data_IF_393930833347
#
_entry.id   IF_393930833347
#
_cell.length_a   1.000
_cell.length_b   1.000
_cell.length_c   1.000
_cell.angle_alpha   90.00
_cell.angle_beta   90.00
_cell.angle_gamma   90.00
#
_symmetry.space_group_name_H-M   'P 1'
#
loop_
_entity.id
_entity.type
_entity.pdbx_description
1 polymer ?
#
# COMPACT_ATOMS: atom_id res chain seq x y z
N UNK A 1 -17.86 7.06 6.25
CA UNK A 1 -16.91 5.83 5.79
C UNK A 1 -16.87 5.65 3.98
N UNK A 2 -16.47 5.53 3.33
CA UNK A 2 -15.48 5.93 1.97
C UNK A 2 -15.67 4.22 1.17
N UNK A 3 -16.33 4.51 0.33
CA UNK A 3 -16.37 2.83 -0.33
C UNK A 3 -14.97 2.28 -0.73
N UNK A 4 -14.60 1.28 -1.35
CA UNK A 4 -13.51 1.09 -1.66
C UNK A 4 -13.75 1.48 -3.16
N UNK A 5 -14.68 2.07 -3.95
CA UNK A 5 -15.01 2.29 -5.48
C UNK A 5 -14.48 4.05 -5.42
N UNK A 6 -14.89 4.40 -4.22
CA UNK A 6 -14.48 6.23 -4.12
C UNK A 6 -12.98 5.86 -3.45
N UNK A 7 -12.55 5.25 -2.64
CA UNK A 7 -10.84 5.46 -3.24
C UNK A 7 -10.18 5.25 -4.40
N UNK A 8 -10.81 4.25 -5.10
CA UNK A 8 -9.92 3.83 -6.52
C UNK A 8 -10.65 5.00 -7.40
N UNK A 9 -11.69 5.32 -7.49
CA UNK A 9 -12.11 6.81 -8.41
C UNK A 9 -10.97 8.05 -7.25
N UNK A 10 -10.54 8.38 -6.12
CA UNK A 10 -9.58 9.33 -5.94
C UNK A 10 -8.28 9.14 -6.76
N UNK A 11 -7.91 7.50 -6.72
CA UNK A 11 -6.73 7.31 -7.41
C UNK A 11 -6.86 8.03 -8.56
N UNK A 12 -7.67 7.12 -9.44
CA UNK A 12 -7.85 7.67 -11.10
C UNK A 12 -7.83 9.44 -11.06
N UNK A 13 -8.32 9.97 -10.14
CA UNK A 13 -8.77 11.35 -10.06
C UNK A 13 -6.84 12.25 -10.28
N UNK A 14 -6.17 11.61 -8.92
CA UNK A 14 -4.97 12.07 -8.68
C UNK A 14 -3.96 11.40 -10.25
N UNK A 15 -4.28 10.68 -10.72
CA UNK A 15 -3.65 9.76 -11.86
C UNK A 15 -3.74 10.95 -13.24
N UNK A 16 -5.13 11.11 -13.30
CA UNK A 16 -5.59 12.55 -14.44
C UNK A 16 -5.14 13.99 -13.95
N UNK A 17 -4.72 14.02 -12.85
CA UNK A 17 -4.08 15.36 -12.50
C UNK A 17 -2.84 15.46 -12.80
N UNK A 18 -2.09 14.13 -12.25
CA UNK A 18 -0.73 13.83 -12.66
C UNK A 18 -0.26 14.04 -14.06
N UNK A 19 -0.99 13.45 -14.99
CA UNK A 19 -1.18 12.75 -16.00
C UNK A 19 -0.78 14.46 -17.19
N UNK A 20 -1.70 14.99 -16.93
CA UNK A 20 -1.82 16.85 -17.02
C UNK A 20 -0.99 17.32 -17.00
N UNK A 21 -0.26 17.55 -16.01
CA UNK A 21 1.16 18.08 -15.45
C UNK A 21 1.88 17.45 -16.08
N UNK A 22 2.30 15.95 -16.42
CA UNK A 22 3.01 15.59 -17.82
C UNK A 22 3.43 16.19 -19.12
N UNK A 23 1.76 15.84 -19.57
CA UNK A 23 1.48 16.70 -20.49
C UNK A 23 2.51 17.68 -21.19
N UNK A 24 1.78 18.94 -20.28
CA UNK A 24 1.69 20.17 -19.99
C UNK A 24 3.85 20.71 -19.64
N UNK A 25 4.36 19.52 -19.01
CA UNK A 25 5.76 20.03 -18.84
C UNK A 25 6.68 20.07 -20.22
N UNK A 26 6.68 18.85 -21.30
CA UNK A 26 7.01 19.27 -22.01
C UNK A 26 7.35 20.46 -22.97
N UNK A 27 6.10 21.21 -22.52
CA UNK A 27 5.55 22.34 -24.12
C UNK A 27 5.98 23.82 -22.86
N UNK A 28 6.30 23.69 -21.11
CA UNK A 28 6.31 24.57 -20.40
C UNK A 28 7.07 25.81 -21.26
N UNK A 29 8.36 25.40 -21.52
CA UNK A 29 9.34 26.28 -22.15
C UNK A 29 8.53 27.42 -23.43
N UNK A 30 8.04 27.00 -23.99
CA UNK A 30 7.10 27.42 -25.60
C UNK A 30 6.94 28.87 -25.63
N UNK A 31 5.94 29.24 -24.58
CA UNK A 31 5.36 30.45 -24.49
C UNK A 31 5.31 30.61 -23.03
N UNK A 32 5.14 32.41 -22.24
CA UNK A 32 4.86 32.14 -21.21
C UNK A 32 3.28 32.13 -21.03
N UNK A 33 2.15 31.80 -21.87
CA UNK A 33 1.40 31.08 -21.55
C UNK A 33 1.18 29.54 -21.51
N UNK A 34 2.14 28.62 -21.73
CA UNK A 34 2.21 27.28 -21.45
C UNK A 34 2.97 27.05 -20.26
N UNK A 35 3.64 27.71 -19.98
CA UNK A 35 4.72 27.92 -18.52
C UNK A 35 3.16 28.35 -17.43
N UNK A 36 2.53 29.07 -17.80
CA UNK A 36 1.13 29.67 -16.72
C UNK A 36 0.64 28.48 -16.83
N UNK A 37 0.26 27.44 -17.93
CA UNK A 37 -0.90 26.75 -17.79
C UNK A 37 -0.31 25.72 -17.12
N UNK A 38 0.81 25.24 -17.35
CA UNK A 38 1.76 23.91 -16.49
C UNK A 38 1.69 24.53 -14.91
N UNK A 39 1.92 25.86 -14.50
CA UNK A 39 1.74 26.19 -13.34
C UNK A 39 0.40 25.90 -12.44
N UNK A 40 -0.67 26.33 -13.56
CA UNK A 40 -1.97 26.10 -12.81
C UNK A 40 -2.37 24.77 -12.51
N UNK A 41 -2.00 23.77 -13.98
CA UNK A 41 -1.67 22.38 -13.06
C UNK A 41 -1.64 21.70 -12.10
N UNK A 42 -0.54 22.38 -11.46
CA UNK A 42 0.38 22.15 -10.35
C UNK A 42 -0.10 22.49 -9.15
N UNK A 43 -0.36 23.90 -9.40
CA UNK A 43 -1.78 24.10 -8.09
C UNK A 43 -3.16 23.29 -7.99
N UNK A 44 -4.23 22.98 -8.97
CA UNK A 44 -4.71 22.40 -9.27
C UNK A 44 -4.47 21.07 -8.46
N UNK A 45 -3.77 20.30 -8.70
CA UNK A 45 -2.89 19.05 -8.15
C UNK A 45 -2.57 19.34 -6.84
N UNK A 46 -1.88 20.07 -6.13
CA UNK A 46 -1.61 20.55 -5.14
C UNK A 46 -3.20 20.74 -3.91
N UNK A 47 -3.94 21.40 -4.20
CA UNK A 47 -4.81 21.88 -3.96
C UNK A 47 -6.03 20.52 -3.43
N UNK A 48 -6.11 19.77 -4.51
CA UNK A 48 -6.28 18.84 -4.44
C UNK A 48 -6.41 17.56 -3.79
N UNK A 49 -4.54 17.21 -4.22
CA UNK A 49 -4.55 15.95 -3.40
C UNK A 49 -4.70 16.01 -2.10
N UNK A 50 -4.12 16.85 -1.27
CA UNK A 50 -4.47 16.09 0.19
C UNK A 50 -5.84 15.72 0.43
N UNK A 51 -6.55 16.36 -0.01
CA UNK A 51 -8.58 15.64 0.03
C UNK A 51 -8.53 13.78 -0.63
N UNK A 52 -7.82 14.21 -2.00
CA UNK A 52 -7.93 12.61 -2.40
C UNK A 52 -6.68 11.34 -2.49
N UNK A 53 -6.07 11.69 -1.61
CA UNK A 53 -4.78 10.77 -1.63
C UNK A 53 -5.35 9.95 -0.12
N UNK A 54 -5.97 10.50 0.56
CA UNK A 54 -6.69 9.67 1.73
C UNK A 54 -7.62 9.92 2.18
N UNK A 55 -8.60 8.45 2.64
CA UNK A 55 -10.05 8.98 3.14
C UNK A 55 -10.17 9.74 3.97
N UNK A 56 -10.70 10.52 3.50
CA UNK A 56 -10.73 12.40 4.95
C UNK A 56 -9.42 13.38 4.87
N UNK A 57 -8.36 12.98 3.97
CA UNK A 57 -7.41 13.69 3.84
C UNK A 57 -6.01 13.39 4.99
N UNK A 58 -5.40 14.51 4.62
CA UNK A 58 -4.06 14.88 6.07
C UNK A 58 -5.02 14.66 7.31
N UNK A 59 -6.31 15.23 7.91
CA UNK A 59 -6.38 15.33 9.19
C UNK A 59 -6.68 14.38 9.39
N UNK A 60 -7.62 12.88 8.69
CA UNK A 60 -7.93 11.86 8.87
C UNK A 60 -6.40 10.56 9.25
N UNK A 61 -6.05 11.34 8.68
CA UNK A 61 -4.10 10.45 8.22
C UNK A 61 -3.83 10.29 9.95
N UNK A 62 -3.39 11.47 10.26
CA UNK A 62 -2.71 11.98 11.47
C UNK A 62 -3.57 10.99 12.20
N UNK A 63 -4.74 10.76 12.76
CA UNK A 63 -5.70 10.49 13.57
C UNK A 63 -5.58 9.10 13.75
N UNK A 64 -4.74 8.04 12.64
CA UNK A 64 -4.35 6.90 12.42
C UNK A 64 -3.50 6.45 13.64
N UNK A 65 -2.48 7.63 13.91
CA UNK A 65 -0.97 7.46 14.41
C UNK A 65 -1.65 7.38 16.25
N UNK A 66 -2.94 8.24 16.08
CA UNK A 66 -3.63 8.55 17.37
C UNK A 66 -4.33 6.57 18.03
N UNK A 67 -5.00 6.33 17.01
CA UNK A 67 -5.09 5.04 17.36
C UNK A 67 -6.62 5.36 17.44
N UNK A 68 -7.08 6.25 16.49
CA UNK A 68 -8.59 6.78 16.38
C UNK A 68 -9.24 5.37 15.98
N UNK A 69 -10.33 4.73 16.39
CA UNK A 69 -11.15 3.68 15.62
C UNK A 69 -11.35 4.18 14.17
N UNK A 70 -11.85 5.42 14.12
CA UNK A 70 -12.61 5.65 12.35
C UNK A 70 -11.16 5.61 11.49
N UNK A 71 -10.56 6.30 11.90
CA UNK A 71 -8.88 6.31 11.76
C UNK A 71 -8.60 4.85 10.80
N UNK A 72 -8.37 4.24 11.96
CA UNK A 72 -8.09 3.07 11.67
C UNK A 72 -8.58 2.16 10.21
N UNK A 73 -10.11 2.31 10.71
CA UNK A 73 -10.80 2.15 9.63
C UNK A 73 -10.65 2.60 8.14
N UNK A 74 -10.61 4.01 8.27
CA UNK A 74 -10.21 4.06 7.03
C UNK A 74 -8.79 3.70 6.53
N UNK A 75 -7.69 3.52 7.58
CA UNK A 75 -6.36 3.07 7.05
C UNK A 75 -6.72 1.59 6.41
N UNK A 76 -7.35 0.93 7.00
CA UNK A 76 -7.76 -0.83 6.91
C UNK A 76 -8.60 -0.36 5.27
N UNK A 77 -9.90 -0.14 5.60
CA UNK A 77 -10.11 0.52 3.87
C UNK A 77 -9.05 0.58 2.50
N UNK A 78 -8.55 1.64 2.59
CA UNK A 78 -7.12 1.90 2.02
C UNK A 78 -6.37 1.04 1.77
N UNK A 79 -5.71 0.16 2.57
CA UNK A 79 -5.13 -1.02 2.32
C UNK A 79 -6.04 -2.19 1.08
N UNK A 80 -6.75 -2.40 1.83
CA UNK A 80 -7.84 -3.61 0.82
C UNK A 80 -8.28 -3.21 -0.50
N UNK A 81 -8.17 -1.64 -0.64
CA UNK A 81 -8.17 -0.79 -2.26
C UNK A 81 -7.05 -0.84 -2.52
N UNK A 82 -6.10 -0.94 -1.90
CA UNK A 82 -4.87 -0.74 -2.59
C UNK A 82 -4.66 0.46 -3.72
N UNK A 83 -5.16 1.37 -3.85
CA UNK A 83 -4.80 2.74 -4.35
C UNK A 83 -3.46 2.89 -5.27
N UNK A 84 -3.32 3.01 -6.59
CA UNK A 84 -1.80 3.21 -7.12
C UNK A 84 -2.07 4.48 -7.70
N UNK A 85 -1.47 5.33 -6.98
CA UNK A 85 -1.54 6.50 -7.65
C UNK A 85 0.19 7.59 -7.15
N UNK A 86 0.15 8.88 -7.28
CA UNK A 86 1.35 9.37 -6.93
C UNK A 86 1.69 9.37 -5.24
N UNK A 87 2.85 8.58 -4.72
CA UNK A 87 3.00 8.22 -3.29
C UNK A 87 2.66 7.42 -2.69
N UNK A 88 1.34 7.02 -3.09
CA UNK A 88 0.46 5.70 -2.25
C UNK A 88 0.91 4.69 -1.87
N UNK A 89 2.38 4.10 -2.59
CA UNK A 89 3.14 3.09 -2.06
C UNK A 89 3.49 3.85 -0.96
N UNK A 90 4.34 4.90 -0.61
CA UNK A 90 4.86 5.34 0.70
C UNK A 90 3.81 5.47 2.23
N UNK A 91 2.13 6.04 1.60
CA UNK A 91 1.20 6.24 2.33
C UNK A 91 0.75 3.96 2.87
N UNK A 92 0.75 3.55 1.73
CA UNK A 92 0.74 2.10 2.10
C UNK A 92 0.99 1.31 3.33
N UNK A 93 3.13 1.63 2.81
CA UNK A 93 4.40 1.03 3.84
C UNK A 93 4.24 1.85 5.34
N UNK A 94 3.60 3.37 5.40
CA UNK A 94 3.48 4.22 6.81
C UNK A 94 1.94 3.26 7.73
N UNK A 95 1.03 3.20 6.57
CA UNK A 95 0.15 2.29 7.67
C UNK A 95 0.15 1.18 7.88
N UNK A 96 0.74 0.31 7.73
CA UNK A 96 1.11 -1.01 7.89
C UNK A 96 2.33 -1.00 9.11
N UNK A 97 3.36 0.16 9.16
CA UNK A 97 3.78 0.11 10.11
C UNK A 97 3.88 0.68 11.43
N UNK A 98 2.16 1.62 11.47
CA UNK A 98 1.75 2.40 12.28
C UNK A 98 0.14 1.34 12.56
N UNK A 99 -0.02 0.69 11.83
CA UNK A 99 -1.19 -0.08 12.41
C UNK A 99 -0.71 -1.36 12.74
N UNK A 100 0.51 -1.87 12.95
CA UNK A 100 1.53 -2.92 13.52
C UNK A 100 1.63 -2.88 15.17
N UNK A 101 1.73 -1.54 15.72
CA UNK A 101 1.95 -0.70 16.79
C UNK A 101 0.32 -0.88 17.60
N UNK A 102 -0.74 -0.55 17.15
CA UNK A 102 -1.74 -0.43 17.53
C UNK A 102 -2.93 -1.21 18.34
N UNK A 103 -3.58 -1.03 19.23
CA UNK A 103 -4.49 -2.20 19.59
C UNK A 103 -5.85 -1.86 18.36
N UNK A 104 -5.89 -3.77 17.81
CA UNK A 104 -6.57 -3.53 16.46
C UNK A 104 -7.66 -4.37 17.01
N UNK A 105 -9.00 -3.91 16.59
CA UNK A 105 -10.36 -4.66 16.97
C UNK A 105 -9.99 -5.50 15.94
N UNK A 106 -11.03 -6.96 16.56
CA UNK A 106 -10.95 -8.44 15.35
C UNK A 106 -11.43 -8.40 13.91
N UNK A 107 -12.36 -7.85 13.95
CA UNK A 107 -12.56 -7.10 12.67
C UNK A 107 -11.73 -6.24 11.69
N UNK A 108 -10.99 -5.50 12.42
CA UNK A 108 -9.85 -4.50 11.41
C UNK A 108 -8.80 -5.83 11.22
N UNK A 109 -8.11 -6.89 12.32
CA UNK A 109 -7.42 -7.46 11.49
C UNK A 109 -7.59 -8.27 10.66
N UNK A 110 -8.66 -8.93 10.83
CA UNK A 110 -9.13 -10.13 9.77
C UNK A 110 -9.05 -9.50 8.52
N UNK A 111 -9.51 -7.88 8.36
CA UNK A 111 -9.84 -7.36 7.11
C UNK A 111 -8.35 -7.03 6.90
N UNK A 112 -6.96 -6.69 7.48
CA UNK A 112 -5.63 -6.59 7.08
C UNK A 112 -4.71 -8.29 6.74
N UNK A 113 -5.57 -9.22 7.62
CA UNK A 113 -5.11 -10.88 6.99
C UNK A 113 -5.37 -10.75 5.30
N UNK A 114 -6.51 -10.34 5.23
CA UNK A 114 -7.39 -10.30 3.82
C UNK A 114 -6.31 -9.46 2.66
N UNK A 115 -6.02 -8.18 3.51
CA UNK A 115 -5.22 -7.44 2.41
C UNK A 115 -4.20 -7.89 2.02
N UNK A 116 -3.11 -8.33 2.79
CA UNK A 116 -2.09 -8.67 3.29
C UNK A 116 -1.76 -10.40 2.18
N UNK A 117 -2.81 -11.12 2.14
CA UNK A 117 -2.96 -12.00 1.09
C UNK A 117 -3.09 -11.27 -0.17
N UNK A 118 -4.07 -10.90 -0.27
CA UNK A 118 -4.24 -9.99 -1.39
C UNK A 118 -2.93 -9.55 -2.52
N UNK A 119 -2.04 -8.90 -1.38
CA UNK A 119 -0.57 -8.73 -1.95
C UNK A 119 0.29 -9.72 -2.40
N UNK A 120 0.31 -10.74 -1.71
CA UNK A 120 0.93 -12.30 -2.53
C UNK A 120 0.64 -12.53 -4.39
N UNK A 121 -0.59 -11.59 -4.36
CA UNK A 121 -0.66 -11.45 -6.50
C UNK A 121 0.23 -10.22 -6.86
N UNK A 122 0.25 -9.30 -5.82
CA UNK A 122 1.02 -8.34 -6.76
C UNK A 122 2.53 -8.28 -6.63
N UNK A 123 3.21 -7.42 -7.07
CA UNK A 123 4.68 -7.27 -7.83
C UNK A 123 5.09 -6.66 -6.34
N UNK A 124 6.53 -7.13 -5.96
CA UNK A 124 7.11 -6.93 -4.68
C UNK A 124 6.88 -5.29 -5.05
N UNK A 125 6.65 -4.59 -4.15
CA UNK A 125 6.89 -2.93 -4.05
C UNK A 125 6.88 -2.77 -2.50
N UNK A 126 7.74 -1.15 -1.93
CA UNK A 126 7.91 -1.21 -0.96
C UNK A 126 6.89 -1.56 0.65
N UNK A 127 6.00 -1.11 0.05
CA UNK A 127 4.55 -2.02 1.06
C UNK A 127 4.66 -2.91 1.21
N UNK A 128 4.83 -4.44 0.45
CA UNK A 128 5.15 -5.35 0.59
C UNK A 128 5.89 -5.65 1.89
N UNK A 129 7.27 -5.17 1.88
CA UNK A 129 8.04 -5.68 3.13
C UNK A 129 8.12 -4.66 4.58
N UNK A 130 7.19 -3.69 4.51
CA UNK A 130 5.99 -3.49 4.98
C UNK A 130 5.30 -4.12 6.01
N UNK A 131 4.32 -4.76 4.93
CA UNK A 131 2.90 -5.60 5.63
C UNK A 131 3.59 -6.80 6.10
N UNK A 132 4.94 -7.78 5.56
CA UNK A 132 5.52 -8.49 6.22
C UNK A 132 6.19 -8.82 7.57
N UNK A 133 6.68 -7.26 7.27
CA UNK A 133 7.51 -7.26 9.28
C UNK A 133 6.12 -6.95 10.20
N UNK A 134 4.61 -6.46 9.49
CA UNK A 134 3.26 -6.39 10.31
C UNK A 134 2.92 -7.48 10.33
N UNK A 135 2.86 -8.03 10.07
CA UNK A 135 1.87 -9.55 10.00
C UNK A 135 2.17 -10.25 11.21
N UNK A 136 3.25 -10.53 11.56
CA UNK A 136 4.08 -11.15 12.67
C UNK A 136 3.10 -10.80 14.26
N UNK A 137 2.73 -8.88 14.08
CA UNK A 137 1.72 -8.82 15.06
C UNK A 137 0.58 -8.43 15.10
N UNK A 138 -0.49 -9.17 13.97
CA UNK A 138 -1.48 -8.54 13.82
C UNK A 138 -1.97 -10.15 13.36
N UNK A 139 -1.47 -10.38 12.89
CA UNK A 139 -1.76 -12.10 12.14
C UNK A 139 -2.50 -13.23 13.51
N UNK A 140 -3.21 -13.85 12.95
CA UNK A 140 -3.55 -15.57 13.87
C UNK A 140 -3.28 -16.49 13.44
N UNK A 141 -3.27 -17.79 13.78
CA UNK A 141 -2.94 -19.01 12.96
C UNK A 141 -4.07 -19.44 11.75
N UNK A 142 -5.12 -18.73 11.09
CA UNK A 142 -5.64 -19.08 10.48
C UNK A 142 -5.07 -18.13 9.05
N UNK A 143 -4.14 -17.11 9.63
CA UNK A 143 -3.44 -16.34 8.58
C UNK A 143 -2.63 -17.31 7.66
N UNK A 144 -1.45 -17.46 8.95
CA UNK A 144 -0.37 -18.35 8.60
C UNK A 144 -0.98 -19.79 7.64
N UNK A 145 -1.83 -19.96 8.32
CA UNK A 145 -2.19 -21.52 7.46
C UNK A 145 -2.34 -21.34 6.26
N UNK A 146 -3.41 -20.15 5.64
CA UNK A 146 -3.44 -19.86 4.23
C UNK A 146 -2.73 -19.11 3.65
N UNK A 147 -1.50 -19.04 4.34
CA UNK A 147 -0.04 -18.18 3.47
C UNK A 147 0.61 -19.10 3.22
N UNK A 148 1.13 -20.35 4.24
CA UNK A 148 0.98 -21.65 3.76
C UNK A 148 0.73 -22.47 2.75
N UNK A 149 -0.49 -22.50 3.09
CA UNK A 149 -1.09 -23.01 1.21
C UNK A 149 -0.94 -22.61 0.41
N UNK A 150 -0.62 -21.03 -0.04
CA UNK A 150 0.03 -20.21 -1.07
C UNK A 150 1.26 -20.50 -1.05
N UNK A 151 1.79 -21.13 -0.05
CA UNK A 151 3.43 -21.24 -0.66
C UNK A 151 3.43 -22.98 -0.81
N UNK A 152 2.91 -23.59 -0.86
CA UNK A 152 2.98 -24.69 -1.37
C UNK A 152 2.96 -25.02 -2.79
N UNK A 153 2.41 -24.68 -4.01
CA UNK A 153 2.99 -24.61 -5.60
C UNK A 153 4.30 -24.59 -5.57
N UNK A 154 5.18 -23.25 -5.03
CA UNK A 154 6.62 -23.44 -4.80
C UNK A 154 7.38 -24.72 -4.86
N UNK A 155 6.95 -25.79 -4.34
CA UNK A 155 7.83 -27.03 -4.62
C UNK A 155 7.18 -27.86 -5.77
N UNK A 156 6.04 -27.26 -6.07
CA UNK A 156 5.74 -28.12 -7.80
C UNK A 156 6.65 -26.71 -8.70
N UNK A 157 6.36 -25.84 -8.62
CA UNK A 157 6.83 -24.87 -9.92
C UNK A 157 7.95 -24.11 -9.18
N UNK A 158 9.05 -23.73 -9.25
CA UNK A 158 10.06 -22.73 -8.88
C UNK A 158 9.94 -21.51 -9.55
N UNK A 159 8.83 -21.36 -10.84
CA UNK A 159 8.10 -19.74 -10.86
C UNK A 159 6.97 -19.34 -10.65
N UNK A 160 6.36 -20.21 -9.91
CA UNK A 160 4.86 -19.24 -9.14
C UNK A 160 5.38 -18.01 -8.47
N UNK A 161 5.01 -16.78 -9.13
CA UNK A 161 5.63 -15.35 -8.11
C UNK A 161 4.34 -15.37 -7.06
N UNK A 162 3.67 -16.11 -6.95
CA UNK A 162 2.79 -15.80 -5.88
C UNK A 162 3.13 -16.88 -4.48
N UNK A 163 3.40 -18.19 -5.06
CA UNK A 163 4.31 -19.18 -3.73
C UNK A 163 5.78 -18.85 -3.31
N UNK A 164 6.23 -18.14 -4.12
CA UNK A 164 7.37 -17.22 -3.56
C UNK A 164 7.12 -15.87 -3.03
N UNK A 165 6.49 -15.48 -2.95
CA UNK A 165 5.75 -14.51 -2.10
C UNK A 165 5.15 -14.36 -0.63
N UNK A 166 4.91 -15.56 -1.11
CA UNK A 166 4.40 -16.33 0.12
C UNK A 166 5.42 -17.23 1.29
N UNK A 167 6.31 -17.60 0.59
CA UNK A 167 7.65 -18.40 0.96
C UNK A 167 8.18 -17.04 1.83
N UNK A 168 8.28 -15.65 1.35
CA UNK A 168 9.01 -14.45 1.78
C UNK A 168 8.05 -13.84 2.91
N UNK A 169 7.03 -13.92 2.83
CA UNK A 169 6.05 -13.51 3.79
C UNK A 169 6.26 -14.28 5.18
N UNK A 170 6.56 -16.07 4.60
CA UNK A 170 6.42 -16.98 6.01
C UNK A 170 7.81 -17.03 6.56
N UNK A 171 8.90 -16.48 5.81
CA UNK A 171 10.20 -16.35 6.50
C UNK A 171 10.04 -15.02 7.62
N UNK A 172 9.31 -13.93 7.10
CA UNK A 172 8.97 -13.03 8.44
C UNK A 172 8.35 -13.59 9.79
N UNK A 173 7.64 -14.23 9.18
CA UNK A 173 5.96 -14.81 10.47
C UNK A 173 7.05 -15.70 11.58
N UNK A 174 8.59 -16.50 10.88
CA UNK A 174 9.35 -17.51 11.65
C UNK A 174 10.37 -16.56 12.70
N UNK A 175 11.30 -15.65 11.96
CA UNK A 175 11.66 -14.84 12.87
C UNK A 175 12.09 -13.65 12.09
N UNK A 176 12.62 -12.23 13.13
CA UNK A 176 13.00 -11.33 12.27
C UNK A 176 14.36 -11.56 11.27
N UNK A 177 15.32 -12.17 12.02
CA UNK A 177 16.46 -12.84 11.08
C UNK A 177 16.23 -13.58 9.76
N UNK A 178 15.00 -14.47 9.68
CA UNK A 178 15.06 -15.44 8.48
C UNK A 178 13.98 -14.36 7.83
N UNK A 179 13.35 -13.65 7.73
CA UNK A 179 13.11 -12.77 7.17
C UNK A 179 13.63 -11.43 6.77
N UNK A 180 14.96 -11.13 6.91
CA UNK A 180 15.98 -10.38 6.74
C UNK A 180 16.53 -10.81 5.64
N UNK A 181 16.97 -12.22 5.99
CA UNK A 181 17.83 -13.11 5.36
C UNK A 181 17.10 -13.47 3.60
N UNK A 182 15.67 -13.36 4.16
CA UNK A 182 15.09 -13.57 2.80
C UNK A 182 15.04 -12.76 1.54
N UNK A 183 14.81 -11.53 2.35
CA UNK A 183 15.19 -10.24 1.88
C UNK A 183 16.18 -9.55 0.85
N UNK A 184 17.08 -9.91 1.79
CA UNK A 184 18.85 -10.07 1.37
C UNK A 184 18.53 -11.13 -0.02
N UNK A 185 18.27 -12.19 -0.03
CA UNK A 185 18.49 -13.02 -0.57
C UNK A 185 17.67 -13.17 -1.95
N UNK A 186 16.49 -12.48 -1.91
CA UNK A 186 15.41 -11.85 -3.04
C UNK A 186 16.32 -10.97 -3.57
N UNK A 187 16.42 -9.73 -3.35
CA UNK A 187 17.51 -8.92 -3.98
C UNK A 187 19.07 -9.33 -4.70
N UNK A 188 19.47 -10.03 -4.33
CA UNK A 188 20.85 -10.83 -5.19
C UNK A 188 20.36 -11.48 -5.92
N UNK A 189 19.36 -11.91 -5.99
CA UNK A 189 18.76 -12.98 -7.36
C UNK A 189 17.95 -11.99 -8.64
N UNK A 190 17.59 -10.65 -8.25
CA UNK A 190 17.24 -10.22 -9.64
C UNK A 190 18.60 -9.28 -9.93
#
# INVERSE_FOLDING_TARGET
MQSLECIQQNSLAINHLLARINALASERHASPGQRAAWQAACEDFYTRYDRLCFPGGAAMLERVRGGDPAAIDAAVQFLLADPYHFRSGYLKERLWRWLARLPLAAGARARLERAALAYLDRRICREFWAMCKAMPRIAGAGFWRAAAAQALPAAADARDPVARRATLLLAHGASVHAGALARQRFYQSC
#
